data_IF_209817786104
#
_entry.id   IF_209817786104
#
_cell.length_a   1.000
_cell.length_b   1.000
_cell.length_c   1.000
_cell.angle_alpha   90.00
_cell.angle_beta   90.00
_cell.angle_gamma   90.00
#
_symmetry.space_group_name_H-M   'P 1'
#
loop_
_entity.id
_entity.type
_entity.pdbx_description
1 polymer ?
#
# COMPACT_ATOMS: atom_id res chain seq x y z
N UNK A 1 9.07 -9.29 10.53
CA UNK A 1 8.82 -8.40 9.32
C UNK A 1 8.70 -7.15 9.14
N UNK A 2 8.09 -6.39 9.88
CA UNK A 2 8.36 -5.12 10.63
C UNK A 2 9.53 -4.24 10.69
N UNK A 3 10.69 -5.27 11.44
CA UNK A 3 11.64 -4.81 11.97
C UNK A 3 12.31 -4.38 10.91
N UNK A 4 12.67 -5.60 9.90
CA UNK A 4 13.45 -5.84 8.92
C UNK A 4 13.09 -4.50 8.04
N UNK A 5 11.92 -4.14 7.61
CA UNK A 5 11.70 -3.16 6.85
C UNK A 5 11.83 -1.76 7.03
N UNK A 6 11.59 -1.64 8.80
CA UNK A 6 11.95 -0.06 8.72
C UNK A 6 13.37 -0.25 8.80
N UNK A 7 14.35 -1.40 9.31
CA UNK A 7 15.20 -0.78 8.96
C UNK A 7 16.03 -0.54 7.71
N UNK A 8 15.35 -1.28 6.48
CA UNK A 8 15.94 -1.38 5.02
C UNK A 8 15.77 -0.04 4.53
N UNK A 9 14.30 0.84 4.90
CA UNK A 9 13.49 1.92 4.27
C UNK A 9 13.91 3.06 4.98
N UNK A 10 14.52 2.90 6.38
CA UNK A 10 14.44 4.18 7.07
C UNK A 10 13.46 4.97 7.77
N UNK A 11 12.23 4.06 8.13
CA UNK A 11 10.99 4.42 8.70
C UNK A 11 10.52 3.56 9.18
N UNK A 12 9.88 3.61 10.89
CA UNK A 12 9.28 3.16 11.53
C UNK A 12 7.99 2.69 11.47
N UNK A 13 7.61 1.52 10.72
CA UNK A 13 6.93 0.52 10.46
C UNK A 13 5.97 0.14 11.74
N UNK A 14 4.88 1.05 12.25
CA UNK A 14 4.46 0.51 13.81
C UNK A 14 2.90 -0.32 13.34
N UNK A 15 2.59 0.05 12.11
CA UNK A 15 1.25 -0.03 12.14
C UNK A 15 1.38 -1.52 10.74
N UNK A 16 0.84 -2.37 10.94
CA UNK A 16 0.49 -3.37 10.30
C UNK A 16 -1.08 -3.90 9.96
N UNK A 17 -1.68 -3.76 8.79
CA UNK A 17 -2.92 -4.25 8.23
C UNK A 17 -3.14 -5.36 7.31
N UNK A 18 -4.24 -6.21 6.94
CA UNK A 18 -4.27 -6.97 5.84
C UNK A 18 -5.48 -6.93 4.98
N UNK A 19 -5.66 -6.93 3.56
CA UNK A 19 -6.87 -7.02 3.02
C UNK A 19 -7.02 -8.08 2.45
N UNK A 20 -8.09 -8.87 2.41
CA UNK A 20 -8.51 -10.23 1.43
C UNK A 20 -9.12 -10.01 0.32
N UNK A 21 -9.11 -10.83 -0.39
CA UNK A 21 -9.25 -10.64 -2.14
C UNK A 21 -9.66 -12.18 -2.03
N UNK A 22 -10.93 -12.05 -2.03
CA UNK A 22 -11.26 -13.77 -1.75
C UNK A 22 -11.56 -14.21 -3.35
N UNK A 23 -11.91 -13.51 -4.16
CA UNK A 23 -12.27 -13.94 -5.91
C UNK A 23 -11.89 -12.45 -6.30
N UNK A 24 -12.03 -12.39 -7.72
CA UNK A 24 -12.11 -11.00 -8.71
C UNK A 24 -13.00 -10.04 -8.23
N UNK A 25 -14.22 -10.21 -7.29
CA UNK A 25 -15.29 -9.60 -7.23
C UNK A 25 -14.37 -8.46 -5.91
N UNK A 26 -13.74 -9.17 -5.09
CA UNK A 26 -13.26 -7.85 -4.03
C UNK A 26 -12.21 -6.83 -4.73
N UNK A 27 -12.38 -6.06 -4.08
CA UNK A 27 -11.47 -4.51 -4.92
C UNK A 27 -11.00 -3.56 -3.84
N UNK A 28 -10.16 -2.94 -4.30
CA UNK A 28 -10.02 -1.55 -3.75
C UNK A 28 -9.97 -0.45 -4.71
N UNK A 29 -11.01 0.53 -4.52
CA UNK A 29 -11.49 1.63 -5.23
C UNK A 29 -10.10 2.86 -5.18
N UNK A 30 -9.91 3.47 -6.24
CA UNK A 30 -8.72 4.53 -6.26
C UNK A 30 -8.68 5.47 -4.63
N UNK A 31 -7.69 5.49 -4.29
CA UNK A 31 -7.23 6.05 -3.06
C UNK A 31 -5.63 6.39 -2.48
N UNK A 32 -5.79 7.22 -1.95
CA UNK A 32 -4.07 7.81 -1.40
C UNK A 32 -3.99 6.98 0.22
N UNK A 33 -3.32 6.43 0.76
CA UNK A 33 -3.38 5.87 2.34
C UNK A 33 -3.15 7.27 2.72
N UNK A 34 -3.36 7.64 3.97
CA UNK A 34 -3.41 8.79 5.20
C UNK A 34 -2.52 8.65 5.89
N UNK A 35 -1.35 7.81 5.64
CA UNK A 35 -0.42 7.53 7.03
C UNK A 35 0.37 8.64 6.96
N UNK A 36 0.87 9.32 8.07
CA UNK A 36 1.60 9.98 8.39
C UNK A 36 1.35 11.36 8.05
N UNK A 37 -0.02 11.54 8.26
CA UNK A 37 -0.83 12.82 7.61
C UNK A 37 0.59 14.32 7.47
N UNK A 38 0.55 14.24 8.49
CA UNK A 38 1.67 15.85 8.51
C UNK A 38 3.27 15.69 7.52
N UNK A 39 3.03 14.36 7.29
CA UNK A 39 4.41 14.94 6.49
C UNK A 39 4.33 14.40 5.30
N UNK A 40 5.37 15.13 4.55
CA UNK A 40 4.77 15.37 2.99
C UNK A 40 5.53 13.72 1.88
N UNK A 41 6.18 13.32 2.61
CA UNK A 41 5.84 11.29 2.59
C UNK A 41 6.20 10.86 3.29
N UNK A 42 5.53 9.60 2.65
CA UNK A 42 5.08 8.59 3.97
C UNK A 42 5.69 7.00 3.19
N UNK A 43 5.90 6.01 3.61
CA UNK A 43 6.27 4.68 2.91
C UNK A 43 5.30 3.86 3.45
N UNK A 44 4.70 2.98 2.33
CA UNK A 44 3.82 1.78 2.53
C UNK A 44 4.51 0.88 1.86
N UNK A 45 4.39 -0.22 2.83
CA UNK A 45 5.13 -1.75 2.16
C UNK A 45 4.13 -2.73 2.11
N UNK A 46 4.13 -3.39 0.73
CA UNK A 46 2.84 -4.35 0.77
C UNK A 46 3.75 -5.39 0.02
N UNK A 47 3.04 -6.44 1.15
CA UNK A 47 3.68 -7.74 0.87
C UNK A 47 2.32 -8.71 0.31
N UNK A 48 2.56 -9.10 -0.99
CA UNK A 48 1.47 -9.72 -1.61
C UNK A 48 1.45 -11.63 -1.56
N UNK A 49 0.08 -12.29 -1.05
CA UNK A 49 0.19 -13.64 -0.75
C UNK A 49 -0.88 -14.04 -1.57
N UNK A 50 -0.78 -15.40 -2.08
CA UNK A 50 -1.74 -15.87 -3.16
C UNK A 50 -1.76 -15.52 -4.27
N UNK A 51 -2.89 -15.81 -5.34
CA UNK A 51 -3.08 -15.25 -6.47
C UNK A 51 -2.61 -13.79 -6.66
N UNK A 52 -1.96 -13.56 -8.19
CA UNK A 52 -1.65 -12.38 -8.48
C UNK A 52 -2.68 -11.50 -8.88
N UNK A 53 -2.92 -10.06 -8.23
CA UNK A 53 -3.90 -9.06 -9.28
C UNK A 53 -3.45 -8.09 -9.42
N UNK A 54 -4.04 -7.28 -10.67
CA UNK A 54 -3.57 -5.97 -11.18
C UNK A 54 -3.28 -4.82 -9.67
N UNK A 55 -2.55 -4.36 -9.60
CA UNK A 55 -2.42 -3.14 -8.88
C UNK A 55 -2.08 -1.99 -9.57
N UNK A 56 -2.88 -0.56 -9.65
CA UNK A 56 -2.86 0.52 -10.51
C UNK A 56 -2.36 1.37 -9.72
N UNK A 57 -1.80 2.58 -10.29
CA UNK A 57 -1.60 3.97 -9.91
C UNK A 57 -1.50 4.83 -10.57
N UNK A 58 -2.44 5.65 -10.75
CA UNK A 58 -3.11 6.90 -10.98
C UNK A 58 -2.30 8.59 -10.45
N UNK A 59 -1.65 9.35 -11.49
CA UNK A 59 -1.14 10.61 -10.45
C UNK A 59 -2.77 11.32 -10.34
N UNK A 60 -2.68 11.91 -9.03
CA UNK A 60 -3.58 12.59 -8.50
C UNK A 60 -3.64 13.83 -9.94
N UNK A 61 -5.02 14.04 -10.13
CA UNK A 61 -4.74 15.32 -11.10
C UNK A 61 -5.48 14.45 -12.69
N UNK A 62 -4.94 13.47 -12.82
CA UNK A 62 -5.35 12.86 -13.92
C UNK A 62 -3.72 12.48 -14.70
N UNK A 63 -3.93 11.99 -15.67
CA UNK A 63 -2.79 11.36 -16.53
C UNK A 63 -3.50 9.80 -17.15
N UNK A 64 -2.26 9.22 -17.16
CA UNK A 64 -2.12 8.00 -17.85
C UNK A 64 -1.65 6.58 -16.50
N UNK A 65 -2.85 5.75 -16.28
CA UNK A 65 -2.37 4.81 -15.41
C UNK A 65 -1.54 3.55 -15.85
N UNK A 66 -0.58 3.92 -14.32
CA UNK A 66 0.80 2.64 -14.61
C UNK A 66 0.22 1.24 -13.75
N UNK A 67 0.29 0.22 -14.28
CA UNK A 67 -0.27 -1.05 -13.83
C UNK A 67 1.08 -2.04 -13.50
N UNK A 68 0.99 -2.72 -12.48
CA UNK A 68 1.90 -3.87 -11.97
C UNK A 68 1.15 -5.30 -11.57
N UNK A 69 1.44 -6.35 -11.89
CA UNK A 69 1.34 -7.34 -11.42
C UNK A 69 1.84 -8.17 -10.18
N UNK A 70 1.23 -7.66 -8.66
CA UNK A 70 2.38 -8.91 -7.67
C UNK A 70 2.20 -9.55 -7.75
N UNK A 71 2.71 -10.53 -7.85
CA UNK A 71 3.09 -12.41 -7.49
C UNK A 71 3.49 -12.48 -5.77
N UNK A 72 2.63 -13.45 -5.67
CA UNK A 72 2.92 -14.36 -4.47
C UNK A 72 4.38 -14.25 -3.82
N UNK A 73 4.30 -13.59 -2.54
CA UNK A 73 5.79 -13.21 -2.33
C UNK A 73 6.23 -11.72 -2.55
N UNK A 74 5.83 -11.14 -3.36
CA UNK A 74 6.50 -9.69 -4.13
C UNK A 74 6.22 -8.89 -2.81
N UNK A 75 7.36 -7.98 -3.45
CA UNK A 75 7.06 -6.52 -2.14
C UNK A 75 6.92 -5.47 -2.74
N UNK A 76 6.11 -4.33 -2.79
CA UNK A 76 5.67 -3.10 -3.27
C UNK A 76 6.08 -2.38 -2.11
N UNK A 77 6.67 -1.76 -2.66
CA UNK A 77 6.90 0.27 -1.33
C UNK A 77 6.40 1.18 -2.34
N UNK A 78 5.77 1.87 -1.62
CA UNK A 78 5.12 2.88 -2.34
C UNK A 78 5.91 4.13 -1.15
N UNK A 79 6.95 4.51 -1.82
CA UNK A 79 7.74 5.79 -1.07
C UNK A 79 7.15 7.08 -1.43
N UNK A 80 7.86 8.44 -0.90
CA UNK A 80 8.58 9.68 -1.23
C UNK A 80 7.10 9.98 -1.15
N UNK A 81 6.78 11.11 -2.14
CA UNK A 81 5.04 11.50 -2.11
C UNK A 81 4.24 10.93 -2.50
N UNK A 82 4.57 9.85 -2.95
CA UNK A 82 3.42 8.90 -3.78
C UNK A 82 2.42 8.89 -3.29
N UNK A 83 1.73 8.44 -1.51
CA UNK A 83 0.41 8.82 -0.97
C UNK A 83 0.17 10.25 -1.01
N UNK A 84 0.26 10.60 -1.14
CA UNK A 84 0.20 12.49 -1.76
C UNK A 84 -0.01 12.92 -2.85
N UNK A 85 0.63 12.63 -3.95
CA UNK A 85 0.64 12.81 -5.36
C UNK A 85 -0.12 11.99 -6.46
N UNK A 86 -0.32 10.44 -5.95
CA UNK A 86 -0.89 9.53 -6.51
C UNK A 86 -1.79 8.92 -5.92
N UNK A 87 -2.94 7.63 -6.77
CA UNK A 87 -3.68 7.24 -6.10
C UNK A 87 -3.32 6.24 -6.75
N UNK A 88 -4.21 4.84 -5.71
CA UNK A 88 -4.03 3.47 -6.03
C UNK A 88 -4.96 2.82 -6.13
N UNK A 89 -5.18 1.35 -6.68
CA UNK A 89 -6.22 0.87 -6.70
C UNK A 89 -5.83 -0.80 -7.36
N UNK A 90 -6.47 -1.41 -6.64
CA UNK A 90 -6.63 -2.82 -6.92
C UNK A 90 -8.20 -2.98 -7.84
N UNK A 91 -8.28 -3.23 -9.05
CA UNK A 91 -9.50 -3.15 -9.66
C UNK A 91 -10.34 -4.39 -9.37
N UNK A 92 -11.44 -5.03 -9.71
CA UNK A 92 -11.95 -5.74 -10.13
C UNK A 92 -11.78 -6.92 -11.47
N UNK A 93 -11.78 -7.86 -10.96
CA UNK A 93 -11.26 -8.70 -12.60
C UNK A 93 -12.22 -10.11 -12.80
N UNK A 94 -12.10 -10.31 -13.76
CA UNK A 94 -13.39 -11.40 -14.49
C UNK A 94 -13.08 -12.45 -13.27
N UNK A 95 -11.79 -12.88 -13.15
CA UNK A 95 -11.34 -14.24 -12.01
C UNK A 95 -10.35 -14.44 -12.03
N UNK A 96 -10.32 -14.33 -10.42
CA UNK A 96 -8.84 -14.39 -9.59
C UNK A 96 -9.28 -15.76 -8.35
N UNK A 97 -8.07 -16.54 -8.19
CA UNK A 97 -7.83 -17.05 -6.80
C UNK A 97 -8.07 -15.99 -5.81
N UNK A 98 -8.13 -16.73 -4.34
CA UNK A 98 -7.70 -15.79 -3.56
C UNK A 98 -6.39 -15.35 -3.12
N UNK A 99 -6.47 -14.16 -2.12
CA UNK A 99 -5.71 -13.28 -2.35
C UNK A 99 -5.67 -12.06 -1.20
N UNK A 100 -4.35 -12.22 -0.37
CA UNK A 100 -4.21 -11.28 0.82
C UNK A 100 -3.10 -10.38 0.45
N UNK A 101 -3.22 -9.14 0.98
CA UNK A 101 -1.97 -7.90 0.70
C UNK A 101 -1.94 -8.10 2.30
N UNK A 102 -0.63 -8.16 2.73
CA UNK A 102 -0.24 -7.40 3.97
C UNK A 102 0.62 -5.57 4.17
N UNK A 103 -0.15 -5.18 4.75
CA UNK A 103 0.47 -3.80 4.46
C UNK A 103 1.23 -3.04 5.88
N UNK A 104 2.23 -2.51 5.58
CA UNK A 104 2.84 -1.94 7.42
C UNK A 104 3.35 -0.42 6.31
N UNK A 105 3.01 0.45 7.61
CA UNK A 105 2.66 1.76 7.62
C UNK A 105 3.17 2.32 8.85
N UNK A 106 3.37 3.54 8.64
CA UNK A 106 3.64 4.47 10.14
C UNK A 106 2.47 4.57 10.52
N UNK A 107 2.30 5.07 11.74
CA UNK A 107 1.45 5.56 12.56
C UNK A 107 0.81 6.71 12.15
N UNK A 108 -0.28 7.55 12.11
CA UNK A 108 -0.56 8.48 11.46
C UNK A 108 -0.79 9.87 12.53
N UNK A 109 -0.58 9.66 14.31
CA UNK A 109 0.12 10.59 14.88
C UNK A 109 0.93 10.49 15.40
N UNK A 110 2.12 10.78 15.11
CA UNK A 110 3.05 10.19 15.74
C UNK A 110 3.14 11.25 17.03
N UNK A 111 3.15 10.85 17.74
CA UNK A 111 2.57 11.80 18.91
C UNK A 111 3.27 12.50 19.13
N UNK A 112 3.12 13.27 19.33
CA UNK A 112 3.80 13.67 19.48
C UNK A 112 3.69 13.92 20.80
N UNK A 113 3.13 13.22 20.22
CA UNK A 113 3.05 13.04 20.06
C UNK A 113 3.74 12.64 20.42
N UNK A 114 3.58 12.48 19.90
CA UNK A 114 4.66 12.23 19.89
C UNK A 114 5.03 12.36 20.72
N UNK A 115 5.17 13.25 21.42
CA UNK A 115 6.07 13.41 21.77
C UNK A 115 5.49 13.89 22.37
N UNK A 116 5.17 13.63 23.06
CA UNK A 116 4.74 13.84 23.25
C UNK A 116 4.29 14.05 24.41
#
# INVERSE_FOLDING_TARGET
MADVLSERYGVDFTQVGANLYRDGQDSVAWHGDRVARDLPEATVAIVSLGAPRPFKLLPKGGGRATAFRPDRGDLLVLGGSCQRTWDHAVPKVRSAGPRMSVQFRHAYDLPAERGR
#
